data_IF_906183473843
#
_entry.id   IF_906183473843
#
_cell.length_a   1.000
_cell.length_b   1.000
_cell.length_c   1.000
_cell.angle_alpha   90.00
_cell.angle_beta   90.00
_cell.angle_gamma   90.00
#
_symmetry.space_group_name_H-M   'P 1'
#
loop_
_entity.id
_entity.type
_entity.pdbx_description
1 polymer ?
#
# COMPACT_ATOMS: atom_id res chain seq x y z
N UNK A 1 -27.95 5.39 6.06
CA UNK A 1 -27.78 4.54 5.54
C UNK A 1 -27.09 3.81 5.14
N UNK A 2 -26.62 2.76 5.38
CA UNK A 2 -25.04 2.24 4.44
C UNK A 2 -25.03 2.10 2.83
N UNK A 3 -24.43 2.69 2.29
CA UNK A 3 -24.12 2.90 1.28
C UNK A 3 -23.57 1.72 -0.06
N UNK A 4 -23.15 0.53 1.38
CA UNK A 4 -22.45 -0.67 0.35
C UNK A 4 -23.65 -1.35 -0.35
N UNK A 5 -24.43 -1.92 0.10
CA UNK A 5 -25.43 -2.50 -1.39
C UNK A 5 -25.25 -1.70 -2.60
N UNK A 6 -25.77 -0.40 -2.64
CA UNK A 6 -25.57 0.46 -3.84
C UNK A 6 -24.38 0.04 -4.55
N UNK A 7 -23.43 0.18 -4.21
CA UNK A 7 -22.05 0.38 -4.62
C UNK A 7 -22.06 -1.46 -5.04
N UNK A 8 -22.04 -2.43 -4.06
CA UNK A 8 -22.00 -3.82 -4.58
C UNK A 8 -22.82 -4.00 -5.71
N UNK A 9 -23.75 -3.43 -6.07
CA UNK A 9 -24.86 -3.54 -7.39
C UNK A 9 -24.27 -2.80 -7.81
N UNK A 10 -23.79 -1.47 -8.19
CA UNK A 10 -23.01 -1.09 -9.47
C UNK A 10 -22.02 -1.73 -9.93
N UNK A 11 -21.19 -2.24 -8.81
CA UNK A 11 -20.00 -2.66 -9.92
C UNK A 11 -20.67 -3.97 -10.28
N UNK A 12 -21.63 -5.05 -9.98
CA UNK A 12 -21.74 -5.85 -10.17
C UNK A 12 -22.24 -5.54 -11.60
N UNK A 13 -23.15 -5.08 -11.88
CA UNK A 13 -23.86 -4.49 -13.46
C UNK A 13 -23.16 -4.02 -14.10
N UNK A 14 -21.46 -4.05 -14.13
CA UNK A 14 -20.81 -3.76 -14.84
C UNK A 14 -20.30 -4.50 -15.70
N UNK A 15 -20.36 -5.95 -15.20
CA UNK A 15 -20.21 -7.51 -15.47
C UNK A 15 -19.14 -7.87 -15.11
N UNK A 16 -17.87 -7.23 -14.73
CA UNK A 16 -16.65 -7.38 -14.36
C UNK A 16 -16.43 -7.95 -12.62
N UNK A 17 -17.62 -7.87 -12.28
CA UNK A 17 -17.43 -8.25 -10.65
C UNK A 17 -18.94 -9.53 -10.66
N UNK A 18 -18.69 -10.16 -9.94
CA UNK A 18 -19.65 -11.15 -9.07
C UNK A 18 -19.82 -11.14 -8.00
N UNK A 19 -20.92 -10.91 -7.15
CA UNK A 19 -20.83 -11.52 -5.81
C UNK A 19 -20.61 -12.89 -5.40
N UNK A 20 -19.13 -12.63 -4.55
CA UNK A 20 -19.16 -14.09 -4.01
C UNK A 20 -19.17 -14.39 -2.35
N UNK A 21 -19.78 -15.15 -2.83
CA UNK A 21 -20.15 -15.89 -0.90
C UNK A 21 -18.84 -16.96 -0.41
N UNK A 22 -17.94 -16.32 0.72
CA UNK A 22 -17.05 -16.50 1.43
C UNK A 22 -17.49 -18.00 2.10
N UNK A 23 -18.70 -17.61 3.01
CA UNK A 23 -19.03 -18.66 4.30
C UNK A 23 -19.03 -19.80 3.35
N UNK A 24 -20.09 -20.03 2.33
CA UNK A 24 -20.09 -21.46 1.50
C UNK A 24 -18.91 -21.58 1.07
N UNK A 25 -18.01 -20.87 0.37
CA UNK A 25 -16.23 -21.39 -0.10
C UNK A 25 -16.35 -22.16 1.45
N UNK A 26 -15.32 -21.31 1.96
CA UNK A 26 -15.40 -21.92 3.46
C UNK A 26 -16.04 -23.33 4.08
N UNK A 27 -17.26 -23.46 3.68
CA UNK A 27 -17.72 -24.91 4.23
C UNK A 27 -17.57 -26.08 3.36
N UNK A 28 -18.14 -25.26 2.01
CA UNK A 28 -17.28 -26.67 0.70
C UNK A 28 -15.77 -26.87 1.08
N UNK A 29 -15.11 -26.11 1.93
CA UNK A 29 -13.46 -26.23 1.90
C UNK A 29 -13.69 -27.08 3.18
N UNK A 30 -14.07 -26.50 4.15
CA UNK A 30 -14.01 -27.76 5.34
C UNK A 30 -14.83 -29.18 5.07
N UNK A 31 -15.69 -29.09 4.82
CA UNK A 31 -16.48 -30.78 4.12
C UNK A 31 -15.54 -31.59 3.62
N UNK A 32 -14.54 -30.75 2.91
CA UNK A 32 -13.28 -31.83 1.99
C UNK A 32 -12.47 -32.45 3.02
N UNK A 33 -12.23 -33.92 3.40
CA UNK A 33 -11.19 -33.85 3.72
C UNK A 33 -9.72 -33.97 3.35
N UNK A 34 -9.48 -34.07 1.49
CA UNK A 34 -8.93 -33.99 1.10
C UNK A 34 -7.81 -32.41 1.36
N UNK A 35 -8.50 -31.48 1.29
CA UNK A 35 -8.54 -30.43 1.47
C UNK A 35 -7.96 -29.86 2.85
N UNK A 36 -8.48 -30.92 3.72
CA UNK A 36 -7.27 -30.35 5.42
C UNK A 36 -6.43 -30.68 5.36
N UNK A 37 -5.08 -30.94 4.44
CA UNK A 37 -3.80 -30.95 4.84
C UNK A 37 -3.45 -29.58 4.58
N UNK A 38 -1.89 -29.72 5.32
CA UNK A 38 -1.46 -28.50 5.70
C UNK A 38 -0.72 -27.37 4.63
N UNK A 39 -0.98 -28.58 3.18
CA UNK A 39 -0.59 -27.82 2.14
C UNK A 39 -2.06 -26.77 1.48
N UNK A 40 -2.45 -26.72 1.99
CA UNK A 40 -3.85 -25.94 1.79
C UNK A 40 -4.08 -24.67 3.09
N UNK A 41 -3.14 -24.47 4.13
CA UNK A 41 -3.21 -23.52 5.07
C UNK A 41 -3.51 -22.27 4.52
N UNK A 42 -2.60 -21.99 3.52
CA UNK A 42 -2.79 -20.47 2.96
C UNK A 42 -4.25 -20.25 2.39
N UNK A 43 -5.12 -21.31 1.70
CA UNK A 43 -5.90 -20.78 0.86
C UNK A 43 -7.22 -20.86 2.26
N UNK A 44 -7.45 -21.70 3.51
CA UNK A 44 -8.25 -21.76 4.64
C UNK A 44 -8.15 -20.22 5.18
N UNK A 45 -6.99 -19.77 5.50
CA UNK A 45 -6.42 -18.17 5.98
C UNK A 45 -7.37 -17.10 5.02
N UNK A 46 -6.85 -17.58 3.79
CA UNK A 46 -7.40 -16.74 2.60
C UNK A 46 -9.36 -16.56 3.00
N UNK A 47 -9.80 -17.78 2.78
CA UNK A 47 -11.19 -17.82 3.17
C UNK A 47 -11.63 -17.39 4.20
N UNK A 48 -11.37 -17.94 5.24
CA UNK A 48 -11.45 -17.12 6.65
C UNK A 48 -11.27 -15.46 6.54
N UNK A 49 -9.89 -14.88 5.99
CA UNK A 49 -10.11 -13.14 5.79
C UNK A 49 -11.01 -12.78 5.02
N UNK A 50 -11.60 -13.82 3.80
CA UNK A 50 -12.53 -13.07 2.88
C UNK A 50 -14.75 -13.08 4.08
N UNK A 51 -14.11 -14.05 4.89
CA UNK A 51 -15.56 -14.39 5.42
C UNK A 51 -15.61 -12.84 6.35
N UNK A 52 -14.56 -12.29 6.84
CA UNK A 52 -15.17 -10.93 7.71
C UNK A 52 -15.28 -10.03 6.98
N UNK A 53 -15.41 -9.78 5.79
CA UNK A 53 -15.61 -8.43 4.83
C UNK A 53 -17.49 -8.59 4.69
N UNK A 54 -17.97 -7.54 4.83
CA UNK A 54 -19.21 -6.99 4.96
C UNK A 54 -20.01 -7.44 3.29
N UNK A 55 -18.89 -7.70 2.64
CA UNK A 55 -19.29 -7.96 0.94
C UNK A 55 -18.17 -8.64 0.62
N UNK A 56 -18.42 -9.58 -0.44
CA UNK A 56 -16.79 -9.91 -1.26
C UNK A 56 -17.34 -9.43 -2.90
N UNK A 57 -16.78 -9.72 -3.52
CA UNK A 57 -16.30 -9.28 -5.05
C UNK A 57 -15.71 -10.50 -5.50
N UNK A 58 -15.58 -11.43 -6.53
CA UNK A 58 -14.58 -12.11 -7.36
C UNK A 58 -14.81 -10.95 -8.91
N UNK A 59 -13.28 -11.07 -9.08
CA UNK A 59 -13.17 -10.37 -10.19
C UNK A 59 -13.33 -11.63 -11.25
N UNK A 60 -14.31 -10.90 -12.32
CA UNK A 60 -14.20 -12.18 -13.70
C UNK A 60 -13.69 -11.36 -14.80
N UNK A 61 -13.11 -10.27 -15.09
CA UNK A 61 -12.51 -9.86 -15.93
C UNK A 61 -10.86 -10.63 -16.57
N UNK A 62 -10.46 -9.81 -17.11
CA UNK A 62 -9.05 -10.54 -17.66
C UNK A 62 -8.07 -10.87 -16.67
N UNK A 63 -7.47 -12.18 -16.78
CA UNK A 63 -6.87 -12.48 -15.86
C UNK A 63 -5.49 -11.92 -15.26
N UNK A 64 -4.98 -10.88 -16.50
CA UNK A 64 -3.79 -10.53 -16.22
C UNK A 64 -3.71 -9.40 -14.74
N UNK A 65 -4.87 -9.05 -14.36
CA UNK A 65 -5.01 -7.73 -13.67
C UNK A 65 -4.58 -7.84 -12.19
N UNK A 66 -3.98 -9.11 -11.61
CA UNK A 66 -3.05 -9.07 -10.01
C UNK A 66 -4.01 -9.62 -9.24
N UNK A 67 -5.23 -9.24 -9.09
CA UNK A 67 -5.83 -9.37 -7.90
C UNK A 67 -6.96 -10.75 -8.36
N UNK A 68 -8.11 -11.30 -7.41
CA UNK A 68 -8.79 -12.50 -7.49
C UNK A 68 -10.27 -11.57 -7.02
N UNK A 69 -9.61 -10.71 -5.54
CA UNK A 69 -11.06 -10.61 -4.89
C UNK A 69 -11.24 -8.98 -4.38
N UNK A 70 -12.26 -8.42 -4.12
CA UNK A 70 -12.27 -6.99 -3.47
C UNK A 70 -13.06 -7.16 -2.49
N UNK A 71 -12.96 -7.08 -1.04
CA UNK A 71 -13.12 -6.75 0.26
C UNK A 71 -13.79 -5.79 0.38
N UNK A 72 -14.97 -5.61 0.72
CA UNK A 72 -16.01 -4.04 0.99
C UNK A 72 -16.35 -4.10 2.13
N UNK A 73 -16.54 -3.30 3.01
CA UNK A 73 -16.51 -2.88 3.95
C UNK A 73 -17.40 -1.94 4.54
N UNK A 74 -18.80 -2.05 5.20
CA UNK A 74 -19.83 -0.92 5.13
C UNK A 74 -19.00 -0.21 6.43
N UNK A 75 -19.72 1.37 6.42
CA UNK A 75 -19.01 2.56 7.57
C UNK A 75 -19.37 2.12 9.05
N UNK A 76 -20.27 0.98 9.20
CA UNK A 76 -20.87 1.20 10.49
C UNK A 76 -19.43 0.24 10.99
N UNK A 77 -19.14 -1.21 10.22
CA UNK A 77 -18.31 -1.94 10.08
C UNK A 77 -16.74 -1.48 10.54
N UNK A 78 -16.41 -0.62 9.74
CA UNK A 78 -15.11 0.19 9.71
C UNK A 78 -14.95 1.86 10.84
N UNK A 79 -16.03 1.83 11.75
CA UNK A 79 -16.38 2.74 12.38
C UNK A 79 -16.50 4.65 12.01
N UNK A 80 -16.30 4.54 10.92
CA UNK A 80 -16.16 5.72 10.10
C UNK A 80 -17.17 6.53 9.24
N UNK A 81 -16.98 7.95 9.59
CA UNK A 81 -18.33 8.55 8.60
C UNK A 81 -17.30 8.75 7.16
N UNK A 82 -17.54 8.37 6.20
CA UNK A 82 -16.68 8.79 4.79
C UNK A 82 -16.56 10.34 4.17
N UNK A 83 -18.14 10.71 4.46
CA UNK A 83 -18.63 12.07 4.34
C UNK A 83 -18.00 13.30 5.26
N UNK A 84 -17.83 12.33 6.60
CA UNK A 84 -17.39 13.40 7.47
C UNK A 84 -15.96 13.68 7.62
N UNK A 85 -14.93 12.68 7.81
CA UNK A 85 -13.83 11.96 7.96
C UNK A 85 -12.84 13.47 6.89
N UNK A 86 -11.98 13.24 7.05
CA UNK A 86 -10.08 14.17 6.58
C UNK A 86 -9.72 12.91 5.45
N UNK A 87 -10.02 13.32 4.27
CA UNK A 87 -9.57 12.84 2.99
C UNK A 87 -8.68 13.28 2.00
N UNK A 88 -7.71 12.66 1.87
CA UNK A 88 -6.48 12.76 0.83
C UNK A 88 -7.16 12.18 -0.55
N UNK A 89 -6.65 12.71 -1.32
CA UNK A 89 -7.05 12.49 -3.32
C UNK A 89 -5.32 11.73 -3.64
N UNK A 90 -5.83 10.55 -4.00
CA UNK A 90 -4.76 9.74 -4.70
C UNK A 90 -4.97 10.11 -5.66
N UNK A 91 -3.38 9.47 -6.57
CA UNK A 91 -3.60 9.55 -8.19
C UNK A 91 -4.26 8.16 -8.70
N UNK A 92 -5.05 7.79 -9.77
CA UNK A 92 -5.95 7.34 -10.07
C UNK A 92 -4.65 5.70 -10.29
N UNK A 93 -3.64 5.49 -10.56
CA UNK A 93 -3.03 4.26 -11.40
C UNK A 93 -2.21 4.34 -9.57
N UNK A 94 -2.56 3.41 -8.59
CA UNK A 94 -2.19 3.21 -7.77
C UNK A 94 -0.48 1.20 -8.23
N UNK A 95 0.65 2.21 -8.20
CA UNK A 95 1.55 1.07 -8.33
C UNK A 95 1.40 0.19 -7.27
N UNK A 96 1.77 -0.97 -7.90
CA UNK A 96 2.22 -2.02 -6.43
C UNK A 96 3.20 -1.88 -5.81
N UNK A 97 3.62 -0.67 -5.39
CA UNK A 97 4.98 -0.12 -4.59
C UNK A 97 4.36 0.87 -3.81
N UNK A 98 4.12 0.61 -2.65
CA UNK A 98 3.67 1.60 -1.28
C UNK A 98 4.70 3.24 -1.49
N UNK A 99 3.93 4.33 -1.49
CA UNK A 99 4.14 5.57 -1.13
C UNK A 99 3.32 6.14 -0.38
N UNK A 100 4.06 7.13 0.80
CA UNK A 100 3.42 8.37 1.22
C UNK A 100 2.12 9.17 0.59
N UNK A 101 1.57 9.36 0.88
CA UNK A 101 0.71 10.48 -0.21
C UNK A 101 0.91 11.93 0.80
N UNK A 102 0.70 11.80 2.42
CA UNK A 102 0.78 12.80 3.15
C UNK A 102 2.32 13.15 3.04
N UNK A 103 2.86 14.40 2.65
CA UNK A 103 4.11 14.58 2.50
C UNK A 103 4.42 15.37 4.24
N UNK A 104 3.39 16.12 4.58
CA UNK A 104 3.73 16.75 5.68
C UNK A 104 4.15 15.63 7.45
N UNK A 105 3.99 14.30 7.13
CA UNK A 105 4.23 13.14 8.47
C UNK A 105 5.73 12.92 7.31
N UNK A 106 6.20 13.23 6.35
CA UNK A 106 7.50 12.97 5.79
C UNK A 106 8.62 12.50 7.26
N UNK A 107 9.18 11.62 7.36
CA UNK A 107 10.13 11.79 8.44
C UNK A 107 11.44 13.08 8.61
N UNK A 108 11.69 13.03 7.06
CA UNK A 108 12.75 13.97 6.54
C UNK A 108 12.13 14.71 5.71
N UNK A 109 10.62 15.63 6.01
CA UNK A 109 10.60 16.87 5.26
C UNK A 109 11.19 18.28 5.62
N UNK A 110 11.58 18.16 7.10
CA UNK A 110 11.90 19.13 7.37
C UNK A 110 13.41 19.78 7.61
N UNK A 111 14.29 18.55 7.07
CA UNK A 111 15.63 18.44 7.26
C UNK A 111 16.39 18.93 6.18
N UNK A 112 17.28 20.09 7.01
CA UNK A 112 18.11 21.05 6.22
C UNK A 112 19.71 20.20 5.73
N UNK A 113 19.85 19.06 6.45
CA UNK A 113 21.19 18.71 6.31
C UNK A 113 21.32 17.46 4.63
N UNK A 114 20.15 17.21 4.40
CA UNK A 114 19.47 16.42 2.84
C UNK A 114 20.04 14.83 3.44
N UNK A 115 19.38 15.05 4.55
CA UNK A 115 19.90 13.07 4.90
C UNK A 115 18.41 12.42 4.84
N UNK A 116 18.34 11.88 4.04
CA UNK A 116 16.64 11.29 3.75
C UNK A 116 16.71 9.90 4.29
N UNK A 117 15.28 9.83 5.28
CA UNK A 117 15.00 8.34 5.34
C UNK A 117 13.51 8.56 5.59
N UNK A 118 12.92 7.61 5.69
CA UNK A 118 11.41 7.25 5.25
C UNK A 118 11.14 6.70 4.56
N UNK A 119 9.34 6.58 4.04
CA UNK A 119 9.05 6.02 2.64
C UNK A 119 9.36 6.72 1.87
N UNK A 120 9.62 6.18 0.92
CA UNK A 120 9.23 7.40 -1.06
C UNK A 120 8.04 8.19 -0.48
N UNK A 121 7.98 9.48 -1.21
CA UNK A 121 6.82 10.44 -1.12
C UNK A 121 6.06 10.03 -2.76
N UNK A 122 5.07 10.52 -3.02
CA UNK A 122 4.58 10.31 -4.23
C UNK A 122 5.24 10.91 -5.85
N UNK A 123 5.85 12.00 -5.22
CA UNK A 123 6.55 13.06 -5.93
C UNK A 123 7.58 11.91 -6.53
N UNK A 124 8.48 11.41 -5.67
CA UNK A 124 9.03 10.26 -5.75
C UNK A 124 9.04 9.60 -6.96
N UNK A 125 7.97 8.80 -6.47
CA UNK A 125 7.12 7.88 -7.56
C UNK A 125 6.98 8.37 -9.01
N UNK A 126 7.09 9.70 -9.39
CA UNK A 126 7.01 10.10 -10.78
C UNK A 126 8.29 10.51 -11.49
N UNK A 127 9.17 11.17 -10.26
CA UNK A 127 10.73 11.49 -10.83
C UNK A 127 11.68 10.41 -11.48
N UNK A 128 11.48 9.13 -11.02
CA UNK A 128 12.47 8.17 -11.49
C UNK A 128 12.23 8.34 -13.06
N UNK A 129 13.06 8.85 -13.80
CA UNK A 129 13.93 8.90 -14.95
C UNK A 129 14.96 7.60 -15.10
N UNK A 130 14.59 6.26 -15.91
CA UNK A 130 15.64 5.46 -16.21
C UNK A 130 17.08 6.37 -16.48
N UNK A 131 17.82 6.24 -14.92
CA UNK A 131 18.95 6.21 -14.73
C UNK A 131 19.83 4.72 -14.71
N UNK A 132 20.44 4.09 -15.53
CA UNK A 132 20.97 2.72 -15.55
C UNK A 132 22.06 3.12 -14.95
N UNK A 133 21.70 2.02 -13.65
CA UNK A 133 23.63 1.05 -12.76
C UNK A 133 23.07 0.70 -11.83
N UNK A 134 22.66 -0.68 -12.63
CA UNK A 134 22.89 -1.91 -11.53
C UNK A 134 22.44 -2.22 -9.92
N UNK A 135 21.14 -2.03 -9.48
CA UNK A 135 20.82 -2.51 -8.52
C UNK A 135 18.96 -2.21 -7.96
N UNK A 136 18.47 -0.96 -8.87
CA UNK A 136 17.24 -0.77 -8.52
C UNK A 136 16.74 -0.69 -10.23
N UNK A 137 16.28 -1.74 -11.09
CA UNK A 137 15.97 -1.36 -12.14
C UNK A 137 14.63 -1.12 -11.98
N UNK A 138 13.94 0.28 -12.92
CA UNK A 138 13.16 0.66 -13.28
C UNK A 138 11.59 0.10 -12.42
N UNK A 139 11.17 1.00 -11.35
CA UNK A 139 10.18 1.66 -10.68
C UNK A 139 9.53 2.80 -10.92
N UNK A 140 9.58 2.59 -12.83
CA UNK A 140 8.32 3.25 -13.61
C UNK A 140 7.05 2.90 -12.89
N UNK A 141 6.44 3.37 -11.62
CA UNK A 141 5.65 3.49 -10.74
C UNK A 141 4.27 2.77 -11.66
N UNK A 142 3.96 3.27 -12.73
CA UNK A 142 2.90 3.08 -13.94
C UNK A 142 3.84 2.01 -14.97
N UNK A 143 3.38 0.87 -14.45
CA UNK A 143 3.30 -0.28 -15.63
C UNK A 143 2.49 0.41 -17.32
N UNK A 144 3.63 0.48 -18.36
CA UNK A 144 2.78 1.19 -19.45
C UNK A 144 2.06 -0.26 -20.39
N UNK A 145 2.22 -1.15 -19.58
CA UNK A 145 1.19 -2.48 -20.03
C UNK A 145 -0.51 -2.39 -19.99
N UNK A 146 -0.03 -2.02 -18.17
CA UNK A 146 -1.47 -1.49 -17.92
C UNK A 146 -2.13 0.28 -18.08
N UNK A 147 -2.28 0.43 -19.50
CA UNK A 147 -2.85 1.62 -19.47
C UNK A 147 -4.22 1.99 -18.65
N UNK A 148 -3.98 1.96 -16.91
CA UNK A 148 -5.27 2.44 -16.23
C UNK A 148 -5.28 3.77 -15.76
N UNK A 149 -4.75 4.45 -16.55
CA UNK A 149 -4.03 6.08 -17.17
C UNK A 149 -6.00 6.56 -16.75
N UNK A 150 -5.68 7.29 -16.11
CA UNK A 150 -7.37 8.24 -16.55
C UNK A 150 -7.46 7.97 -17.92
N UNK A 151 -8.85 7.31 -17.68
CA UNK A 151 -9.36 8.12 -19.56
C UNK A 151 -9.54 9.71 -19.16
N UNK A 152 -9.01 9.57 -20.32
CA UNK A 152 -9.07 11.66 -20.96
C UNK A 152 -10.25 12.25 -20.43
N UNK A 153 -11.43 11.45 -19.73
CA UNK A 153 -13.01 11.65 -19.46
C UNK A 153 -13.31 11.09 -18.37
N UNK A 154 -12.28 10.98 -17.44
CA UNK A 154 -12.68 10.46 -15.66
C UNK A 154 -11.98 11.58 -14.96
N UNK A 155 -13.22 12.53 -13.91
CA UNK A 155 -12.75 13.59 -13.65
C UNK A 155 -12.92 13.47 -12.38
N UNK A 156 -13.46 11.93 -11.69
CA UNK A 156 -13.79 11.77 -10.42
C UNK A 156 -12.47 11.72 -9.73
N UNK A 157 -12.53 13.02 -8.15
CA UNK A 157 -11.83 12.26 -7.65
C UNK A 157 -11.50 11.04 -6.75
N UNK A 158 -10.21 10.25 -6.54
CA UNK A 158 -10.31 8.95 -5.68
C UNK A 158 -9.64 9.56 -4.77
N UNK A 159 -10.44 9.37 -2.98
CA UNK A 159 -9.58 9.79 -1.96
C UNK A 159 -9.55 8.49 -1.26
N UNK A 160 -8.42 8.79 -0.42
CA UNK A 160 -8.92 7.70 0.91
C UNK A 160 -8.65 8.47 2.01
N UNK A 161 -8.70 8.21 3.08
CA UNK A 161 -8.34 8.83 4.71
C UNK A 161 -7.52 8.82 4.86
N UNK A 162 -7.32 10.42 5.68
CA UNK A 162 -5.74 10.98 5.88
C UNK A 162 -5.23 9.65 6.75
N UNK A 163 -4.04 9.85 6.99
CA UNK A 163 -3.26 8.56 8.15
C UNK A 163 -3.68 9.17 9.18
N UNK A 164 -4.13 10.33 10.15
CA UNK A 164 -4.77 10.53 11.50
C UNK A 164 -6.20 9.90 11.32
N UNK A 165 -7.23 10.12 10.20
CA UNK A 165 -8.22 9.02 10.50
C UNK A 165 -8.28 7.78 10.14
N UNK A 166 -7.29 7.53 9.59
CA UNK A 166 -6.80 5.82 9.24
C UNK A 166 -6.34 5.02 10.39
N UNK A 167 -5.45 5.93 11.47
CA UNK A 167 -5.36 5.36 12.49
C UNK A 167 -6.29 5.33 13.89
N UNK A 168 -7.54 6.27 13.73
CA UNK A 168 -8.67 6.31 14.39
C UNK A 168 -9.29 4.84 13.98
N UNK A 169 -9.85 4.40 12.34
CA UNK A 169 -10.26 3.57 12.33
C UNK A 169 -9.68 2.37 12.93
N UNK A 170 -8.63 1.88 12.36
CA UNK A 170 -7.39 0.98 13.32
C UNK A 170 -7.38 0.77 14.22
N UNK A 171 -7.60 1.76 15.17
CA UNK A 171 -7.50 1.47 16.64
C UNK A 171 -8.76 1.09 17.26
N UNK A 172 -9.93 1.50 16.70
CA UNK A 172 -10.99 0.73 16.69
C UNK A 172 -11.37 -0.23 16.02
N UNK A 173 -10.75 -0.97 15.15
CA UNK A 173 -10.69 -2.20 14.63
C UNK A 173 -9.92 -2.84 15.72
N UNK A 174 -9.04 -2.55 16.46
CA UNK A 174 -7.98 -3.80 16.82
C UNK A 174 -8.86 -4.03 18.84
N UNK A 175 -9.32 -2.36 18.87
CA UNK A 175 -9.96 -2.69 20.48
C UNK A 175 -11.33 -3.21 20.01
N UNK A 176 -12.14 -3.47 19.23
CA UNK A 176 -13.38 -3.65 19.53
C UNK A 176 -13.80 -4.75 18.40
N UNK A 177 -13.04 -5.04 17.49
CA UNK A 177 -13.54 -6.08 16.56
C UNK A 177 -12.40 -7.53 16.66
N UNK A 178 -11.99 -7.92 17.68
CA UNK A 178 -10.95 -9.03 18.36
C UNK A 178 -12.00 -10.07 17.86
N UNK A 179 -13.25 -10.06 18.57
CA UNK A 179 -13.75 -11.27 18.66
C UNK A 179 -14.94 -11.14 17.71
N UNK A 180 -15.19 -10.61 16.98
CA UNK A 180 -16.40 -10.64 15.47
C UNK A 180 -14.97 -10.68 14.68
N UNK A 181 -13.98 -10.19 14.28
CA UNK A 181 -13.48 -10.21 13.27
C UNK A 181 -11.73 -10.65 13.11
N UNK A 182 -11.45 -11.32 14.25
CA UNK A 182 -10.10 -11.40 14.93
C UNK A 182 -9.10 -11.09 13.57
N UNK A 183 -9.47 -11.10 12.15
CA UNK A 183 -8.33 -11.02 11.53
C UNK A 183 -8.12 -9.69 10.77
N UNK A 184 -9.58 -8.64 10.72
CA UNK A 184 -9.30 -7.98 10.19
C UNK A 184 -8.89 -6.80 11.98
N UNK A 185 -9.01 -7.20 13.26
CA UNK A 185 -7.98 -6.30 13.93
C UNK A 185 -6.68 -6.94 14.38
N UNK A 186 -6.28 -8.40 13.83
CA UNK A 186 -5.10 -8.45 13.75
C UNK A 186 -3.91 -7.44 12.55
N UNK A 187 -4.69 -7.31 11.47
CA UNK A 187 -4.43 -6.66 10.41
C UNK A 187 -4.63 -4.71 10.70
N UNK A 188 -5.14 -4.52 11.34
CA UNK A 188 -5.28 -3.32 12.12
C UNK A 188 -3.89 -3.00 13.20
N UNK A 189 -3.50 -4.17 13.88
CA UNK A 189 -2.54 -4.20 14.85
C UNK A 189 -1.41 -4.37 13.92
N UNK A 190 -1.36 -5.29 13.18
CA UNK A 190 -0.48 -4.99 11.93
C UNK A 190 0.24 -3.75 11.24
N UNK A 191 -1.05 -3.18 10.83
CA UNK A 191 -0.29 -1.53 9.92
C UNK A 191 -0.66 -0.50 11.09
N UNK A 192 -1.17 -0.47 12.15
CA UNK A 192 -0.18 0.32 13.54
C UNK A 192 0.95 -0.05 13.36
N UNK A 193 1.48 -0.96 13.89
CA UNK A 193 2.97 -1.48 13.97
C UNK A 193 3.86 -0.32 12.64
N UNK A 194 3.25 -0.54 11.34
CA UNK A 194 3.73 -0.51 10.03
C UNK A 194 3.87 1.00 9.90
N UNK A 195 3.07 1.97 10.23
CA UNK A 195 2.52 3.02 10.63
C UNK A 195 3.67 3.59 11.14
N UNK A 196 4.07 3.41 12.65
CA UNK A 196 4.65 3.45 13.77
C UNK A 196 6.53 3.28 13.47
N UNK A 197 6.62 1.88 12.65
CA UNK A 197 8.01 2.21 12.04
C UNK A 197 8.33 3.25 10.81
N UNK A 198 7.42 3.15 10.16
CA UNK A 198 7.81 4.27 9.00
C UNK A 198 7.63 4.96 8.71
N UNK A 199 6.61 6.02 9.58
CA UNK A 199 6.80 7.56 10.13
C UNK A 199 7.42 7.71 11.48
N UNK A 200 8.59 6.98 11.84
CA UNK A 200 9.01 6.74 13.57
C UNK A 200 8.59 7.43 14.21
N UNK A 201 7.51 7.09 14.38
CA UNK A 201 6.63 7.71 15.56
C UNK A 201 6.92 7.37 16.96
N UNK A 202 8.55 6.47 17.17
CA UNK A 202 9.07 7.10 18.71
C UNK A 202 9.75 7.92 18.88
N UNK A 203 9.78 9.09 17.78
CA UNK A 203 10.15 10.10 17.53
C UNK A 203 9.24 11.39 18.14
N UNK A 204 9.56 11.96 18.96
CA UNK A 204 8.47 12.87 19.47
C UNK A 204 8.06 13.79 18.64
N UNK A 205 9.26 14.41 17.46
CA UNK A 205 8.91 15.83 16.80
C UNK A 205 8.16 15.22 15.44
N UNK A 206 7.97 13.28 15.09
CA UNK A 206 7.14 13.03 14.13
C UNK A 206 5.76 12.45 14.44
N UNK A 207 6.03 12.09 16.11
CA UNK A 207 4.29 11.88 16.79
C UNK A 207 3.99 12.69 17.07
N UNK A 208 4.26 13.91 17.45
CA UNK A 208 3.40 14.71 18.38
C UNK A 208 2.33 15.81 17.27
N UNK A 209 2.81 15.85 16.00
CA UNK A 209 2.05 16.62 15.31
C UNK A 209 1.17 15.41 14.65
N UNK A 210 0.90 13.96 15.03
CA UNK A 210 0.03 13.00 14.36
C UNK A 210 -1.25 12.91 15.83
N UNK A 211 -0.51 13.08 17.17
CA UNK A 211 -1.15 13.03 18.03
C UNK A 211 -2.10 13.96 18.31
N UNK A 212 -2.47 15.03 17.43
CA UNK A 212 -2.77 16.47 18.20
C UNK A 212 -4.15 16.45 17.06
N UNK A 213 -3.71 15.53 16.02
CA UNK A 213 -5.03 15.41 14.67
C UNK A 213 -5.68 13.83 14.88
N UNK A 214 -5.51 13.09 15.89
CA UNK A 214 -6.53 11.65 16.40
C UNK A 214 -7.28 11.97 16.99
N UNK A 215 -8.08 11.38 17.15
CA UNK A 215 -9.08 11.11 18.35
C UNK A 215 -8.39 10.85 19.54
N UNK A 216 -9.56 11.25 20.63
CA UNK A 216 -8.72 11.21 21.55
C UNK A 216 -9.40 9.74 22.30
N UNK A 217 -10.11 8.72 21.26
CA UNK A 217 -9.56 7.35 22.23
C UNK A 217 -7.99 6.36 21.01
N UNK A 218 -8.18 7.26 20.30
CA UNK A 218 -6.42 6.91 19.63
C UNK A 218 -5.52 7.54 20.79
N UNK A 219 -5.24 8.78 20.44
CA UNK A 219 -5.06 9.47 21.55
C UNK A 219 -4.54 8.63 22.64
N UNK A 220 -5.20 8.24 23.65
CA UNK A 220 -5.22 7.13 24.71
C UNK A 220 -4.17 5.85 24.89
N UNK A 221 -5.30 5.69 22.93
CA UNK A 221 -4.35 4.21 22.49
C UNK A 221 -2.88 4.16 22.41
N UNK A 222 -2.38 5.49 21.02
CA UNK A 222 -1.15 5.58 21.10
C UNK A 222 -0.24 5.85 21.84
N UNK A 223 -0.52 6.64 22.95
CA UNK A 223 0.86 7.33 23.65
C UNK A 223 1.38 6.18 24.40
N UNK A 224 0.23 5.63 25.28
CA UNK A 224 1.08 3.97 25.89
C UNK A 224 1.67 3.12 25.44
N UNK A 225 1.45 2.69 23.68
CA UNK A 225 1.53 2.19 22.86
C UNK A 225 3.20 2.44 22.03
N UNK A 226 3.72 3.98 21.85
CA UNK A 226 4.56 4.20 21.61
C UNK A 226 5.88 4.59 22.34
N UNK A 227 5.27 4.67 24.16
CA UNK A 227 6.19 4.33 24.91
C UNK A 227 7.33 3.19 25.37
N UNK A 228 6.45 2.00 24.73
CA UNK A 228 6.35 0.64 24.78
C UNK A 228 7.65 0.20 23.68
N UNK A 229 7.23 1.02 22.67
CA UNK A 229 7.55 0.61 21.17
C UNK A 229 9.26 0.77 21.07
N UNK A 230 9.84 -0.16 20.86
CA UNK A 230 11.35 -0.46 20.76
C UNK A 230 11.43 -1.29 19.21
N UNK A 231 12.17 -0.17 18.52
CA UNK A 231 12.53 -0.45 16.96
C UNK A 231 13.31 -1.59 17.06
N UNK A 232 13.32 -2.55 16.14
CA UNK A 232 14.22 -3.01 15.63
C UNK A 232 15.80 -2.87 15.37
N UNK A 233 16.76 -3.14 15.56
CA UNK A 233 18.50 -2.40 15.70
C UNK A 233 18.45 -2.28 13.95
N UNK A 234 18.63 -1.46 13.15
CA UNK A 234 19.32 -1.43 12.24
C UNK A 234 20.71 -1.79 12.09
N UNK A 235 21.21 -2.16 11.16
CA UNK A 235 23.04 -2.36 10.54
C UNK A 235 23.77 -1.68 9.72
N UNK A 236 24.52 -1.14 9.44
CA UNK A 236 25.38 -0.69 8.85
C UNK A 236 26.39 -1.49 8.32
N UNK A 237 27.55 -1.65 7.63
CA UNK A 237 28.89 -2.63 7.14
C UNK A 237 29.85 -1.49 7.11
N UNK A 238 30.38 -1.35 7.83
CA UNK A 238 31.65 -1.08 7.92
C UNK A 238 33.22 -1.65 7.94
N UNK A 239 34.37 -1.04 7.51
CA UNK A 239 35.24 -1.84 6.93
C UNK A 239 36.39 -1.85 8.14
N UNK A 240 36.48 -0.85 9.22
CA UNK A 240 37.08 -1.09 10.06
C UNK A 240 36.28 -1.97 11.33
N UNK A 241 34.79 -2.07 11.28
CA UNK A 241 34.46 -2.23 12.15
C UNK A 241 33.87 -3.36 12.48
N UNK A 242 32.94 -4.01 10.73
CA UNK A 242 32.24 -4.81 10.65
C UNK A 242 31.15 -4.48 10.90
N UNK A 243 29.90 -5.21 11.60
CA UNK A 243 28.71 -5.16 11.13
C UNK A 243 28.29 -3.90 12.64
N UNK A 244 27.96 -2.81 12.46
CA UNK A 244 27.88 -1.67 13.48
C UNK A 244 26.46 -1.53 13.60
N UNK A 245 25.44 -1.33 14.62
CA UNK A 245 24.29 -1.03 14.88
C UNK A 245 23.70 0.63 14.70
N UNK A 246 22.86 1.09 13.84
CA UNK A 246 22.76 2.34 13.63
C UNK A 246 21.64 3.41 13.80
N UNK A 247 21.11 4.21 14.29
CA UNK A 247 20.01 4.99 14.14
C UNK A 247 19.78 5.78 12.80
N UNK A 248 18.46 5.15 11.86
CA UNK A 248 18.23 5.97 10.67
C UNK A 248 18.11 6.61 10.41
N UNK A 249 17.74 7.50 11.62
CA UNK A 249 17.39 9.33 11.71
C UNK A 249 18.76 9.96 11.82
N UNK A 250 19.98 9.64 11.95
CA UNK A 250 21.40 10.36 12.77
C UNK A 250 22.44 9.80 11.57
N UNK A 251 22.62 10.67 10.93
CA UNK A 251 23.50 10.84 10.22
C UNK A 251 25.00 10.61 10.80
N UNK A 252 25.31 10.86 11.92
CA UNK A 252 26.25 10.62 13.02
C UNK A 252 26.29 9.18 13.44
N UNK A 253 25.71 8.17 13.77
CA UNK A 253 25.37 7.07 14.13
C UNK A 253 26.18 5.98 12.62
N UNK A 254 26.21 6.08 11.89
CA UNK A 254 27.12 5.74 10.94
C UNK A 254 28.45 5.67 11.38
N UNK A 255 29.21 4.34 10.67
CA UNK A 255 30.64 4.61 10.64
C UNK A 255 31.19 5.55 9.29
N UNK A 256 31.91 6.39 9.61
CA UNK A 256 32.84 6.86 8.44
C UNK A 256 33.10 6.33 7.33
N UNK A 257 33.58 4.97 7.57
CA UNK A 257 34.15 3.73 6.67
C UNK A 257 33.11 2.65 6.04
N UNK A 258 31.72 3.00 6.03
CA UNK A 258 30.37 2.35 5.41
C UNK A 258 30.59 2.22 4.19
N UNK A 259 30.00 1.17 3.88
CA UNK A 259 30.12 0.88 1.80
C UNK A 259 28.99 1.12 1.74
N UNK A 260 28.48 1.66 -0.17
CA UNK A 260 28.36 2.95 -0.03
C UNK A 260 27.02 3.60 0.42
N UNK A 261 26.95 4.40 1.53
CA UNK A 261 26.34 5.86 0.92
C UNK A 261 24.65 5.38 0.74
N UNK A 262 24.20 5.65 1.42
CA UNK A 262 22.55 6.35 0.82
C UNK A 262 22.85 8.06 0.45
N UNK A 263 23.85 8.21 -0.51
CA UNK A 263 24.07 9.63 -1.04
C UNK A 263 22.99 9.24 -2.40
N UNK A 264 21.46 9.85 -2.16
CA UNK A 264 21.18 10.39 -3.55
C UNK A 264 20.06 10.98 -3.22
N UNK A 265 20.33 12.39 -2.74
CA UNK A 265 19.40 13.27 -3.51
C UNK A 265 19.43 14.48 -3.08
N UNK A 266 20.40 15.21 -2.77
CA UNK A 266 21.21 16.65 -2.31
C UNK A 266 21.48 16.96 -3.58
N UNK A 267 21.97 16.44 -4.41
CA UNK A 267 22.95 17.20 -5.72
C UNK A 267 21.99 17.47 -6.75
N UNK A 268 20.54 16.42 -6.93
CA UNK A 268 19.81 16.74 -8.38
C UNK A 268 19.06 17.89 -8.20
N UNK A 269 18.75 17.99 -7.10
CA UNK A 269 17.58 19.94 -6.65
C UNK A 269 19.09 21.14 -6.81
N UNK A 270 20.06 21.10 -7.00
CA UNK A 270 20.80 22.56 -6.59
C UNK A 270 21.33 22.40 -8.08
N UNK A 271 21.11 22.03 -9.58
CA UNK A 271 21.54 21.93 -10.74
C UNK A 271 20.41 22.07 -12.14
N UNK A 272 19.34 22.05 -11.40
CA UNK A 272 18.12 22.78 -12.10
C UNK A 272 18.45 24.34 -12.74
N UNK A 273 18.63 24.62 -13.66
CA UNK A 273 18.26 26.10 -13.77
C UNK A 273 17.19 25.97 -14.08
N UNK A 274 16.83 27.65 -12.96
CA UNK A 274 15.13 28.09 -13.68
C UNK A 274 15.33 28.33 -15.19
N UNK A 275 13.99 27.20 -15.86
CA UNK A 275 13.46 28.24 -16.89
C UNK A 275 12.97 29.36 -16.77
N UNK A 276 13.23 30.34 -17.75
CA UNK A 276 12.18 31.36 -17.76
C UNK A 276 11.28 30.83 -18.85
N UNK A 277 9.97 31.72 -18.53
CA UNK A 277 9.05 31.25 -19.23
C UNK A 277 9.15 31.51 -20.43
N UNK A 278 7.43 30.84 -20.69
CA UNK A 278 6.51 31.17 -22.20
C UNK A 278 6.68 30.41 -23.57
N UNK A 279 5.64 29.56 -23.65
CA UNK A 279 4.74 29.40 -24.79
C UNK A 279 5.30 28.61 -25.76
N UNK A 280 3.91 27.78 -26.15
CA UNK A 280 3.57 27.33 -28.03
C UNK A 280 3.46 26.39 -28.24
N UNK A 281 3.38 25.48 -28.72
CA UNK A 281 2.87 24.45 -29.98
C UNK A 281 3.82 23.51 -30.47
N UNK A 282 3.33 22.55 -30.73
CA UNK A 282 3.63 21.71 -31.92
C UNK A 282 4.45 20.49 -31.92
N UNK A 283 3.46 19.86 -32.22
CA UNK A 283 3.83 18.45 -33.15
C UNK A 283 4.34 17.08 -32.67
N UNK A 284 3.80 16.05 -32.66
CA UNK A 284 4.57 14.64 -32.53
C UNK A 284 5.31 14.09 -34.31
N UNK A 285 6.08 13.22 -34.07
CA UNK A 285 5.81 12.17 -35.14
C UNK A 285 5.90 10.81 -34.51
N UNK A 286 4.95 10.03 -34.63
CA UNK A 286 5.28 8.80 -35.24
C UNK A 286 6.48 7.87 -35.52
N UNK A 287 7.11 6.61 -34.85
CA UNK A 287 7.80 5.96 -35.58
C UNK A 287 7.09 4.65 -35.05
N UNK A 288 7.30 3.45 -36.10
CA UNK A 288 6.26 2.01 -35.85
C UNK A 288 7.41 1.17 -36.33
N UNK A 289 7.38 -0.27 -35.59
CA UNK A 289 7.40 -1.84 -35.70
C UNK A 289 9.08 -1.92 -35.75
N UNK A 290 9.43 -2.90 -34.84
CA UNK A 290 9.36 -4.58 -35.42
C UNK A 290 10.40 -5.16 -33.72
N UNK A 291 9.24 -6.49 -33.74
CA UNK A 291 9.69 -7.59 -33.22
C UNK A 291 11.17 -8.05 -32.40
N UNK A 292 10.35 -9.38 -31.51
CA UNK A 292 11.57 -10.27 -31.13
C UNK A 292 12.47 -10.36 -30.54
N UNK A 293 12.10 -10.84 -28.68
CA UNK A 293 12.89 -12.07 -28.60
C UNK A 293 12.57 -12.54 -27.30
N UNK A 294 12.61 -14.31 -27.06
CA UNK A 294 11.71 -14.91 -26.64
C UNK A 294 13.12 -14.69 -25.33
N UNK A 295 12.20 -15.39 -24.28
CA UNK A 295 12.77 -16.75 -22.98
C UNK A 295 12.64 -16.45 -21.54
N UNK A 296 11.80 -17.44 -21.33
CA UNK A 296 11.41 -17.86 -20.22
C UNK A 296 11.93 -17.49 -18.60
N UNK A 297 10.78 -17.24 -18.13
CA UNK A 297 10.48 -17.28 -16.70
C UNK A 297 9.40 -18.53 -16.10
N UNK A 298 9.61 -19.24 -15.72
CA UNK A 298 8.47 -19.97 -14.63
C UNK A 298 7.08 -19.56 -14.32
N UNK A 299 5.95 -20.17 -14.52
CA UNK A 299 4.75 -19.58 -14.25
C UNK A 299 4.03 -20.81 -13.38
N UNK A 300 4.22 -19.58 -11.61
CA UNK A 300 2.89 -20.34 -10.78
C UNK A 300 1.92 -19.78 -11.68
N UNK A 301 1.12 -20.53 -12.03
CA UNK A 301 -0.12 -20.57 -12.42
C UNK A 301 -1.10 -20.03 -11.85
N UNK A 302 -2.31 -19.55 -12.14
CA UNK A 302 -3.94 -19.22 -11.57
C UNK A 302 -4.24 -20.60 -11.27
N UNK A 303 -4.80 -21.36 -10.07
CA UNK A 303 -5.34 -22.15 -9.86
C UNK A 303 -6.81 -22.06 -10.37
N UNK A 304 -7.45 -22.85 -11.05
CA UNK A 304 -8.26 -22.98 -11.97
C UNK A 304 -9.37 -23.99 -10.92
N UNK A 305 -10.21 -23.09 -10.32
CA UNK A 305 -11.71 -24.06 -9.88
C UNK A 305 -11.97 -24.22 -11.18
N UNK A 306 -12.35 -25.68 -11.27
CA UNK A 306 -13.57 -25.96 -12.75
C UNK A 306 -14.77 -26.78 -11.51
N UNK A 307 -15.14 -25.72 -11.65
CA UNK A 307 -17.11 -25.94 -11.52
C UNK A 307 -17.70 -26.85 -12.43
N UNK A 308 -17.59 -28.31 -12.57
CA UNK A 308 -18.03 -29.64 -13.40
C UNK A 308 -19.65 -29.27 -12.51
N UNK A 309 -20.64 -28.40 -12.67
CA UNK A 309 -21.89 -28.89 -12.78
C UNK A 309 -22.56 -30.43 -13.05
N UNK A 310 -23.02 -31.08 -12.24
CA UNK A 310 -24.27 -32.07 -13.04
C UNK A 310 -25.06 -31.92 -13.68
N UNK A 311 -25.28 -31.64 -15.21
CA UNK A 311 -26.68 -31.86 -15.47
C UNK A 311 -27.67 -33.09 -15.30
N UNK A 312 -28.66 -33.08 -15.19
CA UNK A 312 -29.89 -34.37 -15.32
C UNK A 312 -29.84 -35.02 -15.95
#
# INVERSE_FOLDING_TARGET
>A
MSQLPTIVTSLVETGLWTTFNSPKALEVFESKATWQGPTNTAEREHLEHLCEADAVLRWEGIQSIGFSYMRLWAEETYHINIDASPLVEVPELYPWNPFLVEKEFHPALHRNDGWFYGPHTLDDATTDTDDYNGAGAGRRIFSTIFRRAKGAQNTTPINILSIPAYLDVLVYQRNHCTTSKPRLASSADWQIERITKNLFLELPHQRDPLLFQVEAETENFLVPYLAKYERKPQFANSKSQGLVSVDVWNPNSYPEDSFPRLEWRAKNLRDQPQAPGSSSTGAAPEQTLASASRSTYDHVGPIRLETRLPNH
#
